data_IF_004182677929
#
_entry.id   IF_004182677929
#
_cell.length_a   1.000
_cell.length_b   1.000
_cell.length_c   1.000
_cell.angle_alpha   90.00
_cell.angle_beta   90.00
_cell.angle_gamma   90.00
#
_symmetry.space_group_name_H-M   'P 1'
#
loop_
_entity.id
_entity.type
_entity.pdbx_description
1 polymer ?
#
# COMPACT_ATOMS: atom_id res chain seq x y z
N UNK A 1 6.09 9.61 28.33
CA UNK A 1 6.93 9.14 27.51
C UNK A 1 6.01 8.54 26.35
N UNK A 2 5.95 9.20 25.29
CA UNK A 2 4.92 8.40 24.18
C UNK A 2 5.79 6.97 23.53
N UNK A 3 4.33 6.41 23.42
CA UNK A 3 4.71 4.89 22.87
C UNK A 3 5.80 5.08 21.60
N UNK A 4 5.86 4.25 21.12
CA UNK A 4 7.07 3.93 19.86
C UNK A 4 6.37 4.56 18.54
N UNK A 5 4.87 3.56 19.04
CA UNK A 5 3.85 3.57 17.44
C UNK A 5 2.98 5.25 17.87
N UNK A 6 3.19 5.97 18.84
CA UNK A 6 2.86 7.10 19.00
C UNK A 6 3.88 8.08 18.67
N UNK A 7 4.88 8.16 19.05
CA UNK A 7 6.17 8.74 18.25
C UNK A 7 6.47 8.15 16.55
N UNK A 8 5.90 6.92 15.90
CA UNK A 8 6.39 6.94 14.77
C UNK A 8 4.94 7.45 13.45
N UNK A 9 3.98 8.29 14.27
CA UNK A 9 2.51 8.56 13.66
C UNK A 9 3.03 9.81 14.03
N UNK A 10 3.63 11.12 14.80
CA UNK A 10 4.09 11.78 15.02
C UNK A 10 5.43 12.22 14.41
N UNK A 11 6.03 11.53 13.57
CA UNK A 11 7.36 11.64 13.92
C UNK A 11 7.36 13.32 12.94
N UNK A 12 8.90 14.47 13.28
CA UNK A 12 8.35 15.26 13.13
C UNK A 12 8.48 15.38 11.63
N UNK A 13 7.78 16.49 10.44
CA UNK A 13 7.87 16.32 9.06
C UNK A 13 9.44 16.51 8.66
N UNK A 14 9.60 16.37 7.72
CA UNK A 14 10.96 16.45 7.10
C UNK A 14 11.18 17.77 6.30
N UNK A 15 11.53 18.49 6.72
CA UNK A 15 11.96 20.23 5.25
C UNK A 15 12.41 19.33 4.55
N UNK A 16 11.90 19.87 3.45
CA UNK A 16 12.29 19.13 1.93
C UNK A 16 12.41 20.32 1.18
N UNK A 17 13.35 21.21 0.41
CA UNK A 17 13.76 22.20 -0.49
C UNK A 17 12.57 21.84 -2.12
N UNK A 18 12.16 22.52 -1.97
CA UNK A 18 11.08 22.33 -3.90
C UNK A 18 11.44 23.27 -4.47
N UNK A 19 11.39 23.12 -5.39
CA UNK A 19 11.32 24.79 -6.96
C UNK A 19 10.08 24.69 -6.50
N UNK A 20 9.59 26.10 -6.32
CA UNK A 20 8.47 26.85 -6.95
C UNK A 20 8.23 27.58 -7.64
N UNK A 21 7.11 28.00 -8.56
CA UNK A 21 7.24 28.86 -9.93
C UNK A 21 7.91 30.74 -9.25
N UNK A 22 7.76 30.40 -8.21
CA UNK A 22 8.67 31.88 -7.85
C UNK A 22 9.59 31.28 -6.45
N UNK A 23 10.47 30.54 -6.47
CA UNK A 23 11.80 30.49 -5.91
C UNK A 23 12.04 29.13 -4.71
N UNK A 24 12.96 28.91 -4.72
CA UNK A 24 13.33 28.10 -3.44
C UNK A 24 12.04 27.70 -1.98
N UNK A 25 11.12 27.10 -2.17
CA UNK A 25 10.35 27.16 -0.92
C UNK A 25 10.28 25.66 -0.27
N UNK A 26 10.43 25.93 1.25
CA UNK A 26 10.74 24.71 2.01
C UNK A 26 9.46 24.01 2.09
N UNK A 27 8.93 22.82 2.14
CA UNK A 27 8.17 22.11 2.03
C UNK A 27 7.90 20.89 3.06
N UNK A 28 7.27 21.18 4.78
CA UNK A 28 7.42 20.32 5.26
C UNK A 28 6.44 18.85 5.12
N UNK A 29 7.41 17.50 4.85
CA UNK A 29 6.85 16.42 4.44
C UNK A 29 6.76 15.62 5.11
N UNK A 30 5.87 14.29 5.60
CA UNK A 30 5.96 13.72 7.07
C UNK A 30 5.89 11.87 5.81
N UNK A 31 6.42 11.12 6.82
CA UNK A 31 6.22 10.01 6.10
C UNK A 31 5.07 9.11 5.50
N UNK A 32 3.62 9.74 6.21
CA UNK A 32 2.64 9.86 5.79
C UNK A 32 2.23 9.79 4.85
N UNK A 33 2.48 10.94 3.93
CA UNK A 33 2.34 11.83 2.73
C UNK A 33 3.10 11.20 1.97
N UNK A 34 3.92 10.53 1.97
CA UNK A 34 5.23 10.05 1.17
C UNK A 34 4.46 8.73 0.84
N UNK A 35 3.80 8.00 1.84
CA UNK A 35 2.98 6.61 1.46
C UNK A 35 1.71 7.01 1.05
N UNK A 36 0.65 8.13 0.98
CA UNK A 36 -0.26 8.68 -0.16
C UNK A 36 0.44 8.62 -1.03
N UNK A 37 1.28 9.47 -1.55
CA UNK A 37 1.94 9.82 -2.55
C UNK A 37 2.20 8.28 -3.54
N UNK A 38 3.08 7.65 -2.84
CA UNK A 38 3.22 6.48 -3.64
C UNK A 38 1.96 6.00 -3.54
N UNK A 39 1.24 5.28 -2.98
CA UNK A 39 -0.28 5.24 -3.11
C UNK A 39 -0.87 5.39 -4.57
N UNK A 40 -1.05 6.90 -5.04
CA UNK A 40 -1.96 7.92 -6.10
C UNK A 40 -0.96 8.11 -7.19
N UNK A 41 0.44 7.68 -7.06
CA UNK A 41 1.45 7.93 -8.24
C UNK A 41 1.93 6.14 -8.34
N UNK A 42 2.10 4.78 -7.78
CA UNK A 42 2.35 3.84 -8.18
C UNK A 42 1.23 4.23 -9.58
N UNK A 43 2.25 2.75 -10.30
CA UNK A 43 1.64 1.91 -11.91
C UNK A 43 1.35 0.68 -11.37
N UNK A 44 1.74 0.32 -10.06
CA UNK A 44 2.28 -1.29 -9.77
C UNK A 44 1.54 -1.98 -8.47
N UNK A 45 1.63 -3.17 -7.65
CA UNK A 45 0.83 -3.05 -7.04
C UNK A 45 1.93 -3.77 -5.30
N UNK A 46 2.39 -2.84 -5.25
CA UNK A 46 3.50 -2.57 -4.45
C UNK A 46 3.44 -2.91 -2.73
N UNK A 47 1.92 -2.99 -2.47
CA UNK A 47 1.24 -2.76 -1.17
C UNK A 47 1.12 -4.45 -0.99
N UNK A 48 0.51 -5.61 -1.74
CA UNK A 48 0.36 -6.36 -1.64
C UNK A 48 1.73 -7.69 -0.60
N UNK A 49 2.96 -7.75 -1.03
CA UNK A 49 3.94 -7.81 0.29
C UNK A 49 3.54 -7.48 1.02
N UNK A 50 4.49 -6.31 1.69
CA UNK A 50 3.73 -6.04 3.08
C UNK A 50 2.57 -6.47 3.70
N UNK A 51 1.89 -6.76 3.16
CA UNK A 51 0.30 -6.62 3.46
C UNK A 51 0.16 -8.56 3.94
N UNK A 52 0.97 -9.19 3.44
CA UNK A 52 1.66 -10.79 3.30
C UNK A 52 2.05 -11.00 4.95
N UNK A 53 2.96 -9.77 4.76
CA UNK A 53 4.31 -9.86 5.95
C UNK A 53 2.99 -9.93 7.02
N UNK A 54 2.51 -8.29 7.23
CA UNK A 54 1.76 -8.30 8.24
C UNK A 54 0.76 -9.50 8.70
N UNK A 55 0.27 -10.31 7.38
CA UNK A 55 -0.82 -11.38 8.06
C UNK A 55 0.45 -12.65 9.09
N UNK A 56 1.44 -13.05 8.48
CA UNK A 56 2.64 -13.52 9.17
C UNK A 56 3.00 -13.13 10.07
N UNK A 57 3.20 -11.92 10.37
CA UNK A 57 3.43 -11.60 11.63
C UNK A 57 2.22 -11.63 12.89
N UNK A 58 0.88 -12.14 12.13
CA UNK A 58 0.02 -11.83 12.98
C UNK A 58 -0.23 -13.77 13.15
N UNK A 59 -0.07 -14.56 12.16
CA UNK A 59 0.17 -16.04 12.50
C UNK A 59 1.29 -16.24 13.42
N UNK A 60 2.32 -15.71 13.13
CA UNK A 60 3.70 -16.24 14.21
C UNK A 60 3.33 -15.54 15.56
N UNK A 61 2.25 -14.65 15.80
CA UNK A 61 1.90 -14.10 17.23
C UNK A 61 0.85 -15.23 17.82
N UNK A 62 -0.36 -16.06 16.84
CA UNK A 62 -0.98 -16.59 16.93
C UNK A 62 -0.57 -17.79 17.49
N UNK A 63 0.44 -18.11 16.85
CA UNK A 63 1.05 -19.43 17.58
C UNK A 63 2.79 -19.42 18.64
N UNK A 64 2.94 -18.54 18.83
CA UNK A 64 3.83 -18.17 19.65
C UNK A 64 3.89 -16.89 20.33
N UNK A 65 2.66 -16.59 21.57
CA UNK A 65 1.75 -15.17 21.79
C UNK A 65 3.46 -14.61 22.58
N UNK A 66 4.06 -15.39 22.66
CA UNK A 66 5.42 -15.12 23.92
C UNK A 66 6.56 -14.02 23.37
N UNK A 67 6.65 -14.58 21.58
CA UNK A 67 7.51 -14.15 20.91
C UNK A 67 7.13 -12.73 20.25
N UNK A 68 8.02 -11.89 21.15
CA UNK A 68 7.41 -10.10 20.45
C UNK A 68 8.57 -10.44 19.40
N UNK A 69 8.46 -9.41 18.07
CA UNK A 69 9.20 -8.78 17.67
C UNK A 69 8.87 -7.79 16.61
N UNK A 70 9.42 -6.99 15.34
CA UNK A 70 8.97 -6.06 14.72
C UNK A 70 7.79 -7.27 13.41
N UNK A 71 7.07 -6.54 12.64
CA UNK A 71 5.91 -7.04 11.64
C UNK A 71 6.85 -7.71 10.76
N UNK A 72 8.37 -7.77 10.36
CA UNK A 72 9.19 -8.06 9.11
C UNK A 72 10.28 -9.35 10.36
N UNK A 73 10.12 -9.50 11.55
CA UNK A 73 11.13 -10.41 12.31
C UNK A 73 10.09 -11.68 12.48
N UNK A 74 8.87 -11.54 12.57
CA UNK A 74 8.01 -12.35 13.27
C UNK A 74 7.48 -13.12 11.54
N UNK A 75 6.95 -12.25 10.25
CA UNK A 75 6.88 -12.69 9.07
C UNK A 75 8.50 -13.67 8.79
N UNK A 76 9.32 -13.66 8.89
CA UNK A 76 11.11 -13.78 8.33
C UNK A 76 10.76 -15.43 9.24
N UNK A 77 10.14 -15.42 10.66
CA UNK A 77 10.30 -16.95 11.69
C UNK A 77 9.29 -17.35 10.91
N UNK A 78 7.93 -16.99 10.84
CA UNK A 78 7.09 -17.66 10.20
C UNK A 78 7.25 -18.51 8.89
N UNK A 79 8.04 -17.32 7.94
CA UNK A 79 8.36 -17.92 6.31
C UNK A 79 9.51 -19.46 6.62
N UNK A 80 10.52 -18.77 7.96
CA UNK A 80 11.50 -19.92 8.07
C UNK A 80 10.66 -21.87 8.39
N UNK A 81 9.60 -21.65 8.75
CA UNK A 81 8.73 -22.64 9.06
C UNK A 81 8.03 -23.66 8.11
N UNK A 82 8.29 -22.71 6.98
CA UNK A 82 7.78 -23.20 5.53
C UNK A 82 8.99 -23.69 4.44
N UNK A 83 8.85 -25.15 4.00
CA UNK A 83 9.20 -25.76 2.94
C UNK A 83 8.51 -24.78 1.55
N UNK A 84 9.15 -23.67 1.22
CA UNK A 84 8.36 -23.11 -0.33
C UNK A 84 9.71 -22.74 -1.41
N UNK A 85 9.24 -22.45 -3.05
CA UNK A 85 10.47 -22.42 -3.92
C UNK A 85 10.36 -20.85 -3.95
N UNK A 86 10.19 -19.82 -2.83
CA UNK A 86 10.64 -18.44 -2.98
C UNK A 86 9.81 -17.87 -1.62
N UNK A 87 10.40 -16.75 -1.06
CA UNK A 87 9.54 -16.23 0.15
C UNK A 87 8.55 -15.42 -0.28
N UNK A 88 8.10 -14.79 -1.58
CA UNK A 88 6.40 -14.20 -1.92
C UNK A 88 5.37 -15.59 -1.65
N UNK A 89 5.46 -16.95 -2.32
CA UNK A 89 4.79 -18.13 -2.09
C UNK A 89 5.04 -18.47 -0.50
N UNK A 90 5.91 -18.31 0.16
CA UNK A 90 5.83 -18.92 1.31
C UNK A 90 5.19 -18.43 2.24
N UNK A 91 4.55 -16.91 1.89
CA UNK A 91 3.96 -15.68 2.66
C UNK A 91 2.91 -16.03 2.64
N UNK A 92 2.42 -16.23 0.84
CA UNK A 92 0.82 -16.68 0.46
C UNK A 92 0.37 -18.19 1.36
N UNK A 93 1.10 -19.45 1.34
CA UNK A 93 0.83 -20.41 2.52
C UNK A 93 0.86 -20.00 3.92
N UNK A 94 1.60 -19.26 4.06
CA UNK A 94 1.24 -18.73 5.96
C UNK A 94 -0.27 -18.04 5.92
N UNK A 95 -0.61 -17.00 4.94
CA UNK A 95 -1.76 -16.66 5.19
C UNK A 95 -3.24 -17.24 4.76
N UNK A 96 -2.68 -18.53 4.17
CA UNK A 96 -3.75 -19.34 3.90
C UNK A 96 -3.83 -20.32 5.40
N UNK A 97 -2.50 -20.30 6.56
CA UNK A 97 -2.42 -21.60 6.92
C UNK A 97 -3.21 -20.20 8.24
N UNK A 98 -2.95 -19.06 8.35
CA UNK A 98 -3.60 -17.92 8.95
C UNK A 98 -5.05 -18.43 9.08
N UNK A 99 -5.80 -17.96 7.72
CA UNK A 99 -6.91 -18.28 7.57
C UNK A 99 -7.90 -19.52 8.35
N UNK A 100 -7.22 -20.84 7.94
CA UNK A 100 -7.76 -22.05 8.61
C UNK A 100 -7.47 -21.68 10.17
N UNK A 101 -6.22 -21.62 10.79
CA UNK A 101 -6.04 -21.42 12.14
C UNK A 101 -7.21 -20.42 12.99
N UNK A 102 -7.64 -19.31 12.11
CA UNK A 102 -8.47 -18.08 12.97
C UNK A 102 -10.00 -18.68 12.29
N UNK A 103 -10.20 -19.72 11.62
CA UNK A 103 -11.44 -20.31 11.10
C UNK A 103 -12.17 -19.24 9.92
N UNK A 104 -11.31 -18.36 9.42
CA UNK A 104 -11.77 -17.67 8.24
C UNK A 104 -12.72 -18.30 7.00
N UNK A 105 -11.58 -19.53 7.03
CA UNK A 105 -12.04 -20.76 5.90
C UNK A 105 -12.32 -21.88 7.03
N UNK A 106 -12.28 -23.23 6.19
CA UNK A 106 -12.47 -24.39 5.99
C UNK A 106 -11.18 -24.67 5.21
N UNK A 107 -11.45 -26.36 4.84
CA UNK A 107 -10.59 -27.08 3.80
C UNK A 107 -10.96 -26.67 2.46
N UNK A 108 -11.93 -26.01 2.57
CA UNK A 108 -12.81 -25.90 0.93
C UNK A 108 -12.49 -24.50 0.67
N UNK A 109 -11.71 -23.55 1.34
CA UNK A 109 -11.40 -22.09 1.15
C UNK A 109 -12.42 -21.34 1.79
N UNK A 110 -12.42 -20.28 1.11
CA UNK A 110 -13.37 -19.10 0.86
C UNK A 110 -14.48 -19.04 0.23
N UNK A 111 -15.90 -18.87 0.60
CA UNK A 111 -17.18 -19.24 -0.24
C UNK A 111 -16.96 -18.30 -1.26
N UNK A 112 -17.70 -18.68 -2.59
CA UNK A 112 -17.65 -18.59 -3.77
C UNK A 112 -17.96 -16.88 -3.83
N UNK A 113 -19.20 -16.70 -3.20
CA UNK A 113 -19.51 -15.00 -2.60
C UNK A 113 -18.74 -14.47 -2.25
N UNK A 114 -17.39 -14.92 -1.55
CA UNK A 114 -16.77 -13.95 -0.58
C UNK A 114 -15.44 -13.65 -2.13
N UNK A 115 -15.30 -14.98 -2.21
CA UNK A 115 -14.05 -15.14 -3.37
C UNK A 115 -14.32 -13.69 -4.62
N UNK A 116 -15.72 -13.94 -5.31
CA UNK A 116 -15.97 -13.20 -6.14
C UNK A 116 -16.18 -11.68 -5.68
N UNK A 117 -16.45 -11.40 -4.21
CA UNK A 117 -16.52 -9.91 -3.89
C UNK A 117 -15.00 -9.34 -4.14
N UNK A 118 -13.78 -10.25 -3.77
CA UNK A 118 -12.51 -9.76 -3.54
C UNK A 118 -11.51 -9.61 -4.75
N UNK A 119 -12.36 -10.64 -5.49
CA UNK A 119 -11.29 -10.88 -6.98
C UNK A 119 -12.00 -10.72 -8.11
N UNK A 120 -11.25 -9.99 -9.06
CA UNK A 120 -11.59 -9.71 -10.37
C UNK A 120 -11.61 -11.02 -11.17
N UNK A 121 -12.74 -10.52 -12.53
CA UNK A 121 -12.75 -11.85 -13.01
C UNK A 121 -11.28 -12.44 -13.66
N UNK A 122 -10.34 -11.73 -14.09
CA UNK A 122 -9.20 -11.51 -14.56
C UNK A 122 -7.79 -12.10 -13.60
N UNK A 123 -8.22 -11.81 -12.28
CA UNK A 123 -7.43 -12.30 -11.49
C UNK A 123 -8.38 -14.02 -10.89
N UNK A 124 -9.47 -14.27 -10.80
CA UNK A 124 -9.36 -15.56 -10.79
C UNK A 124 -9.19 -16.54 -11.60
N UNK A 125 -9.66 -16.16 -12.84
CA UNK A 125 -8.81 -16.90 -14.18
C UNK A 125 -7.09 -16.96 -13.89
N UNK A 126 -6.36 -16.13 -13.64
CA UNK A 126 -5.35 -16.49 -12.97
C UNK A 126 -4.87 -17.05 -12.18
N UNK A 127 -5.35 -16.61 -11.00
CA UNK A 127 -5.21 -18.05 -10.20
C UNK A 127 -5.63 -19.30 -10.15
N UNK A 128 -6.74 -19.14 -11.11
CA UNK A 128 -7.11 -21.02 -11.07
C UNK A 128 -7.67 -21.27 -9.62
N UNK A 129 -7.29 -22.51 -9.41
CA UNK A 129 -8.11 -23.19 -8.41
C UNK A 129 -7.41 -23.18 -7.49
N UNK A 130 -6.23 -22.71 -6.91
CA UNK A 130 -5.08 -22.47 -6.25
C UNK A 130 -5.88 -21.97 -4.99
N UNK A 131 -5.85 -22.88 -3.49
CA UNK A 131 -6.79 -22.18 -2.54
C UNK A 131 -5.98 -21.54 -1.81
N UNK A 132 -4.53 -21.39 -1.82
CA UNK A 132 -3.63 -20.43 -1.04
C UNK A 132 -3.35 -19.27 -1.67
N UNK A 133 -2.83 -19.16 -2.75
CA UNK A 133 -3.38 -17.94 -3.43
C UNK A 133 -4.20 -16.94 -3.29
N UNK A 134 -5.62 -17.84 -3.45
CA UNK A 134 -6.75 -17.17 -3.31
C UNK A 134 -7.07 -16.56 -1.76
N UNK A 135 -6.42 -17.58 -1.05
CA UNK A 135 -6.94 -17.12 0.06
C UNK A 135 -5.61 -16.08 0.61
N UNK A 136 -4.58 -15.93 0.50
CA UNK A 136 -3.48 -14.92 0.47
C UNK A 136 -4.16 -13.03 -0.04
N UNK A 137 -5.05 -13.60 -1.45
CA UNK A 137 -4.99 -12.17 -1.85
C UNK A 137 -6.66 -11.85 -1.13
N UNK A 138 -7.45 -12.43 -0.77
CA UNK A 138 -8.47 -12.30 -0.12
C UNK A 138 -8.42 -11.61 1.41
N UNK A 139 -7.82 -12.48 2.12
CA UNK A 139 -6.95 -12.04 3.43
C UNK A 139 -6.46 -10.64 3.19
N UNK A 140 -5.79 -10.47 2.47
CA UNK A 140 -4.72 -9.37 2.28
C UNK A 140 -5.92 -8.12 2.22
N UNK A 141 -6.47 -7.91 1.15
CA UNK A 141 -7.63 -6.85 0.73
C UNK A 141 -8.28 -7.16 1.96
N UNK A 142 -9.02 -7.51 3.16
CA UNK A 142 -9.70 -7.55 4.17
C UNK A 142 -9.04 -6.91 5.12
N UNK A 143 -7.34 -6.71 5.32
CA UNK A 143 -6.56 -5.95 6.09
C UNK A 143 -7.16 -4.27 5.34
N UNK A 144 -7.42 -4.17 4.54
CA UNK A 144 -7.35 -3.03 4.19
C UNK A 144 -9.02 -2.32 4.72
N UNK A 145 -9.50 -3.17 4.13
CA UNK A 145 -10.90 -2.46 4.78
C UNK A 145 -11.64 -2.34 6.01
N UNK A 146 -10.84 -3.22 6.85
CA UNK A 146 -11.39 -3.47 8.42
C UNK A 146 -10.40 -1.93 9.11
N UNK A 147 -9.66 -1.42 8.62
CA UNK A 147 -8.92 -0.55 9.41
C UNK A 147 -8.16 -0.87 10.29
N UNK A 148 -7.10 -1.73 9.69
CA UNK A 148 -6.75 -2.13 10.64
C UNK A 148 -5.01 -2.01 10.79
N UNK A 149 -4.98 -0.41 12.41
CA UNK A 149 -3.91 0.20 12.60
C UNK A 149 -2.03 -1.04 12.20
N UNK A 150 -1.77 -1.50 12.46
CA UNK A 150 -0.70 -2.48 12.46
C UNK A 150 -0.41 -2.69 11.24
N UNK A 151 -0.78 -2.51 9.88
CA UNK A 151 -0.87 -2.56 8.85
C UNK A 151 0.39 -1.49 8.33
N UNK A 152 -0.30 -0.10 8.65
CA UNK A 152 0.31 1.13 8.31
C UNK A 152 1.61 1.32 8.92
N UNK A 153 1.32 0.88 10.59
CA UNK A 153 2.92 0.75 10.98
C UNK A 153 3.63 0.51 10.14
N UNK A 154 3.71 -1.04 9.86
CA UNK A 154 4.86 -1.79 9.18
C UNK A 154 5.16 -1.26 7.73
N UNK A 155 4.25 -0.38 6.69
CA UNK A 155 4.50 0.08 6.01
C UNK A 155 5.73 1.25 6.19
N UNK A 156 5.17 1.91 7.07
CA UNK A 156 6.38 3.18 7.70
C UNK A 156 7.65 2.75 8.10
N UNK A 157 7.69 1.23 8.69
CA UNK A 157 8.91 0.98 8.66
C UNK A 157 9.57 0.56 7.84
N UNK A 158 9.16 -0.22 6.65
CA UNK A 158 9.90 -0.66 5.32
C UNK A 158 10.28 1.01 4.76
N UNK A 159 9.11 1.73 4.48
CA UNK A 159 9.55 3.14 4.05
C UNK A 159 11.19 3.96 4.66
N UNK A 160 10.61 3.60 5.83
CA UNK A 160 11.72 4.40 6.26
C UNK A 160 13.44 3.63 6.13
N UNK A 161 13.27 2.42 5.83
CA UNK A 161 14.56 1.44 5.46
C UNK A 161 14.93 1.24 4.04
N UNK A 162 13.87 2.29 3.39
CA UNK A 162 13.86 2.09 1.90
C UNK A 162 15.13 3.35 1.40
N UNK A 163 15.94 2.73 0.58
CA UNK A 163 16.85 3.72 -0.14
C UNK A 163 16.72 4.88 -0.82
N UNK A 164 15.55 4.53 -1.97
CA UNK A 164 14.68 5.63 -2.26
C UNK A 164 14.45 6.18 -1.63
N UNK A 165 13.69 6.30 -0.63
CA UNK A 165 12.86 7.65 0.28
C UNK A 165 13.28 9.25 0.10
N UNK A 166 14.56 9.41 -0.10
CA UNK A 166 14.91 11.13 -0.04
C UNK A 166 14.33 11.51 -1.30
N UNK A 167 14.19 10.45 -1.99
CA UNK A 167 13.90 10.91 -4.10
C UNK A 167 12.43 10.98 -3.73
N UNK A 168 11.64 9.95 -2.99
CA UNK A 168 10.27 9.73 -3.18
C UNK A 168 9.69 11.23 -2.21
N UNK A 169 10.56 11.49 -0.94
CA UNK A 169 10.45 12.57 -0.34
C UNK A 169 10.11 14.11 -1.45
N UNK A 170 11.34 14.11 -2.11
CA UNK A 170 11.50 15.27 -2.76
C UNK A 170 10.23 15.34 -4.16
N UNK A 171 9.72 13.97 -4.49
CA UNK A 171 8.87 14.35 -5.83
C UNK A 171 7.19 14.53 -4.79
N UNK A 172 7.25 14.38 -2.66
CA UNK A 172 6.07 14.32 -2.63
C UNK A 172 5.97 15.67 -2.21
N UNK A 173 7.08 16.46 -1.84
CA UNK A 173 7.38 18.03 -1.75
C UNK A 173 6.79 18.27 -2.69
N UNK A 174 7.40 18.40 -4.23
CA UNK A 174 7.06 19.06 -5.43
C UNK A 174 5.63 19.39 -5.92
N UNK A 175 4.75 18.05 -5.30
CA UNK A 175 3.58 17.61 -5.63
C UNK A 175 2.84 18.14 -4.52
N UNK A 176 3.05 19.10 -3.29
CA UNK A 176 2.54 19.66 -2.18
C UNK A 176 2.10 21.18 -2.70
N UNK A 177 3.86 21.70 -3.23
CA UNK A 177 3.60 22.45 -3.53
C UNK A 177 3.35 23.44 -4.23
N UNK A 178 2.74 22.82 -5.69
CA UNK A 178 2.08 22.21 -6.89
C UNK A 178 0.77 22.73 -5.83
N UNK A 179 0.49 21.94 -5.68
CA UNK A 179 -1.25 22.06 -4.41
C UNK A 179 -1.29 23.44 -3.66
N UNK A 180 -0.21 24.35 -3.57
CA UNK A 180 -0.26 25.26 -2.28
C UNK A 180 -0.18 26.71 -3.71
N UNK A 181 0.25 26.69 -4.57
CA UNK A 181 0.74 27.21 -5.90
C UNK A 181 -0.77 27.55 -6.28
N UNK A 182 -1.51 26.42 -6.23
CA UNK A 182 -2.88 26.40 -7.29
C UNK A 182 -3.88 26.90 -6.49
N UNK A 183 -3.72 26.68 -5.24
CA UNK A 183 -4.80 27.14 -4.12
C UNK A 183 -4.59 28.97 -3.54
N UNK A 184 -3.40 29.00 -3.79
CA UNK A 184 -2.89 30.55 -4.27
C UNK A 184 -4.29 31.20 -5.45
N UNK A 185 -3.78 30.55 -6.64
CA UNK A 185 -4.18 31.07 -7.86
C UNK A 185 -6.10 30.85 -8.06
N UNK A 186 -6.48 29.77 -7.29
CA UNK A 186 -7.94 29.30 -7.59
C UNK A 186 -8.58 29.12 -5.95
N UNK A 187 -8.91 30.71 -5.26
CA UNK A 187 -9.12 30.01 -4.00
C UNK A 187 -10.70 29.58 -3.83
N UNK A 188 -11.25 29.95 -5.10
CA UNK A 188 -12.86 29.71 -5.24
C UNK A 188 -12.77 27.71 -5.29
N UNK A 189 -11.74 27.19 -5.90
CA UNK A 189 -11.45 25.88 -6.21
C UNK A 189 -11.70 25.31 -4.31
N UNK A 190 -12.67 24.37 -3.99
CA UNK A 190 -12.51 23.82 -2.78
C UNK A 190 -11.66 22.65 -2.16
N UNK A 191 -10.28 23.19 -2.91
CA UNK A 191 -9.40 22.40 -2.31
C UNK A 191 -8.60 21.18 -1.19
N UNK A 192 -9.33 21.91 -0.04
CA UNK A 192 -9.56 21.32 0.86
C UNK A 192 -10.59 20.05 1.13
N UNK A 193 -11.47 20.33 0.25
CA UNK A 193 -11.93 18.93 0.07
C UNK A 193 -12.53 18.64 -0.92
N UNK A 194 -11.82 18.34 -2.63
CA UNK A 194 -12.25 18.16 -3.64
C UNK A 194 -13.27 17.02 -4.14
N UNK A 195 -14.53 17.06 -4.68
CA UNK A 195 -15.32 16.48 -5.27
C UNK A 195 -14.67 14.85 -4.92
N UNK A 196 -15.75 13.48 -4.09
CA UNK A 196 -14.75 12.35 -4.25
C UNK A 196 -15.25 11.81 -5.39
N UNK A 197 -16.18 12.49 -6.11
CA UNK A 197 -16.80 11.27 -7.78
C UNK A 197 -15.66 12.29 -8.81
N UNK A 198 -15.65 13.38 -8.72
CA UNK A 198 -14.49 14.14 -9.55
C UNK A 198 -12.92 13.36 -9.02
N UNK A 199 -12.34 13.51 -8.04
CA UNK A 199 -11.40 12.61 -7.72
C UNK A 199 -11.40 10.77 -7.87
N UNK A 200 -12.13 10.07 -7.89
CA UNK A 200 -12.39 8.38 -8.74
C UNK A 200 -12.27 9.36 -9.79
N UNK A 201 -13.09 9.80 -10.56
CA UNK A 201 -12.72 10.17 -12.33
C UNK A 201 -11.34 10.34 -12.60
N UNK A 202 -10.36 10.96 -12.25
CA UNK A 202 -9.21 11.51 -12.16
C UNK A 202 -8.57 10.55 -12.12
N UNK A 203 -8.50 9.73 -10.83
CA UNK A 203 -7.27 8.27 -10.29
C UNK A 203 -8.21 7.40 -11.45
N UNK A 204 -9.58 7.14 -11.62
CA UNK A 204 -9.52 6.10 -12.47
C UNK A 204 -9.09 6.27 -13.89
N UNK A 205 -9.12 7.18 -14.54
CA UNK A 205 -8.75 7.60 -15.84
C UNK A 205 -7.08 7.20 -15.72
N UNK A 206 -6.41 7.71 -14.62
CA UNK A 206 -5.03 8.05 -14.49
C UNK A 206 -4.31 6.51 -14.40
N UNK A 207 -5.01 5.85 -13.62
CA UNK A 207 -5.19 4.26 -13.12
C UNK A 207 -5.46 3.19 -14.36
N UNK A 208 -6.13 4.18 -15.73
CA UNK A 208 -6.79 3.26 -16.22
C UNK A 208 -7.57 1.76 -15.98
N UNK A 209 -7.93 2.20 -14.73
CA UNK A 209 -9.46 1.13 -14.11
C UNK A 209 -10.04 1.94 -13.71
N UNK A 210 -11.50 1.78 -13.40
CA UNK A 210 -12.14 2.26 -11.88
C UNK A 210 -11.47 2.01 -10.71
N UNK A 211 -11.76 3.28 -9.73
CA UNK A 211 -11.62 3.20 -8.05
C UNK A 211 -12.60 2.62 -7.33
N UNK A 212 -12.05 1.12 -7.37
CA UNK A 212 -12.73 0.69 -6.33
C UNK A 212 -12.26 0.09 -5.61
N UNK A 213 -12.79 -0.81 -4.45
CA UNK A 213 -12.54 -1.55 -3.09
C UNK A 213 -10.56 -2.23 -3.10
N UNK A 214 -10.80 -2.94 -4.68
CA UNK A 214 -9.88 -3.77 -4.60
C UNK A 214 -8.88 -3.24 -5.11
N UNK A 215 -8.90 -1.79 -6.43
CA UNK A 215 -7.93 -1.34 -6.69
C UNK A 215 -7.14 -0.40 -5.54
N UNK A 216 -7.91 0.11 -5.02
CA UNK A 216 -7.69 0.65 -3.66
C UNK A 216 -6.71 0.12 -3.16
N UNK A 217 -7.09 -1.46 -2.45
CA UNK A 217 -6.14 -2.05 -1.64
C UNK A 217 -4.82 -2.67 -2.39
N UNK A 218 -4.88 -2.55 -3.44
CA UNK A 218 -3.49 -3.05 -4.26
C UNK A 218 -2.85 -1.87 -3.92
N UNK A 219 -3.31 -0.38 -3.84
CA UNK A 219 -2.09 0.55 -3.93
C UNK A 219 -2.25 0.74 -2.32
N UNK A 220 -2.50 -0.25 -1.43
CA UNK A 220 -1.94 0.57 0.42
C UNK A 220 -3.47 1.09 0.71
N UNK A 221 -3.69 1.76 0.21
CA UNK A 221 -5.17 2.52 0.71
C UNK A 221 -6.51 1.56 1.08
N UNK A 222 -6.68 2.10 2.39
CA UNK A 222 -7.13 0.83 3.06
C UNK A 222 -9.15 1.38 2.80
N UNK A 223 -9.68 2.56 3.08
CA UNK A 223 -10.38 2.91 2.93
C UNK A 223 -10.58 3.91 1.95
N UNK A 224 -12.45 4.17 1.07
CA UNK A 224 -12.61 5.28 0.29
C UNK A 224 -11.94 6.52 0.60
N UNK A 225 -12.44 6.87 2.21
CA UNK A 225 -12.23 7.69 3.20
C UNK A 225 -10.83 8.17 3.09
N UNK A 226 -10.02 7.11 3.26
CA UNK A 226 -8.23 7.46 3.57
C UNK A 226 -7.58 7.21 2.06
N UNK A 227 -8.79 6.88 1.01
CA UNK A 227 -8.40 7.52 -0.25
C UNK A 227 -8.08 8.54 -0.51
N UNK A 228 -10.07 9.34 0.06
CA UNK A 228 -9.96 11.09 -0.52
C UNK A 228 -8.74 11.54 0.92
N UNK A 229 -8.47 11.54 1.69
CA UNK A 229 -7.58 12.38 2.50
C UNK A 229 -5.79 11.96 1.77
N UNK A 230 -5.51 10.76 1.55
CA UNK A 230 -4.36 10.92 0.78
C UNK A 230 -4.58 11.29 -0.69
N UNK A 231 -5.21 11.24 -1.53
CA UNK A 231 -5.50 11.68 -2.32
C UNK A 231 -5.29 13.35 -2.40
N UNK A 232 -6.21 14.15 -1.35
CA UNK A 232 -6.77 15.34 -1.43
C UNK A 232 -5.56 16.37 -1.27
N UNK A 233 -4.06 16.37 -0.84
CA UNK A 233 -2.96 16.86 -1.31
C UNK A 233 -2.81 16.92 -2.66
N UNK A 234 -2.48 15.72 -3.66
CA UNK A 234 -2.85 15.35 -4.82
C UNK A 234 -3.01 15.89 -5.51
N UNK A 235 -4.81 16.38 -5.39
CA UNK A 235 -6.08 16.04 -6.20
C UNK A 235 -5.47 16.61 -7.55
N UNK A 236 -5.13 18.10 -7.68
CA UNK A 236 -4.90 19.33 -8.69
C UNK A 236 -3.62 19.17 -9.65
N UNK A 237 -2.15 18.31 -8.73
CA UNK A 237 -1.50 17.97 -9.43
C UNK A 237 -2.09 16.69 -10.52
N UNK A 238 -3.15 15.85 -9.56
CA UNK A 238 -3.87 14.65 -10.62
C UNK A 238 -4.42 15.16 -11.79
N UNK A 239 -5.20 16.36 -11.66
CA UNK A 239 -5.88 17.13 -12.50
C UNK A 239 -5.20 17.75 -14.25
N UNK A 240 -3.86 18.15 -14.08
CA UNK A 240 -3.23 19.03 -14.88
C UNK A 240 -2.41 17.41 -14.95
N UNK A 241 -2.23 16.51 -14.90
CA UNK A 241 -1.59 14.87 -14.66
C UNK A 241 0.16 15.52 -14.34
N UNK A 242 0.41 16.03 -13.69
CA UNK A 242 1.73 16.61 -13.38
C UNK A 242 2.49 15.84 -12.04
N UNK A 243 1.35 14.46 -11.92
CA UNK A 243 1.89 13.67 -11.07
C UNK A 243 3.26 12.70 -11.76
N UNK A 244 3.79 12.37 -11.11
CA UNK A 244 4.66 11.14 -11.75
C UNK A 244 4.03 9.82 -11.89
N UNK A 245 4.06 8.92 -12.80
CA UNK A 245 4.06 7.57 -12.90
C UNK A 245 5.16 6.81 -11.99
N UNK A 246 5.42 6.01 -11.10
CA UNK A 246 6.57 5.76 -10.83
C UNK A 246 6.13 4.25 -10.99
N UNK A 247 7.15 3.13 -10.51
CA UNK A 247 7.13 1.86 -10.34
C UNK A 247 7.50 1.93 -8.54
N UNK A 248 6.96 1.46 -7.62
CA UNK A 248 7.80 1.07 -6.25
C UNK A 248 8.14 -0.27 -6.16
N UNK A 249 7.83 -1.20 -6.74
CA UNK A 249 7.86 -2.84 -6.81
C UNK A 249 8.08 -2.93 -5.24
N UNK A 250 9.14 -3.77 -4.39
CA UNK A 250 8.63 -3.90 -3.25
C UNK A 250 9.56 -2.89 -2.41
N UNK A 251 8.81 -2.74 -1.28
CA UNK A 251 8.90 -1.46 -0.55
C UNK A 251 9.99 -2.21 1.19
N UNK A 252 10.92 -0.96 0.98
CA UNK A 252 12.11 -1.60 2.28
C UNK A 252 13.86 -1.96 1.48
N UNK A 253 13.99 -2.52 2.61
CA UNK A 253 15.79 -2.51 2.05
C UNK A 253 15.40 -3.47 0.60
N UNK A 254 16.58 -2.88 -0.52
CA UNK A 254 16.36 -4.28 -1.74
C UNK A 254 16.74 -5.18 -1.51
N UNK A 255 16.07 -6.27 -1.60
CA UNK A 255 16.75 -7.60 -1.06
C UNK A 255 18.12 -7.92 -1.78
N UNK A 256 18.83 -8.01 -0.76
CA UNK A 256 20.54 -8.87 -1.34
C UNK A 256 20.17 -9.80 -2.16
N UNK A 257 20.29 -10.01 -3.20
CA UNK A 257 20.32 -11.39 -4.50
C UNK A 257 19.52 -12.59 -4.40
N UNK A 258 18.58 -12.92 -5.57
CA UNK A 258 18.11 -13.84 -5.29
C UNK A 258 16.55 -14.11 -4.89
N UNK A 259 15.78 -13.04 -5.25
CA UNK A 259 14.37 -13.29 -5.31
C UNK A 259 14.34 -13.32 -6.57
N UNK A 260 13.66 -14.75 -7.46
CA UNK A 260 12.94 -15.17 -8.52
C UNK A 260 12.39 -13.65 -8.97
N UNK A 261 12.09 -13.57 -9.66
CA UNK A 261 11.32 -12.26 -10.47
C UNK A 261 9.94 -12.43 -9.91
N UNK A 262 9.11 -12.25 -9.00
CA UNK A 262 7.92 -11.97 -9.00
C UNK A 262 7.30 -11.50 -10.09
N UNK A 263 6.31 -13.28 -10.65
CA UNK A 263 5.06 -12.92 -11.78
C UNK A 263 4.77 -11.81 -11.74
N UNK A 264 5.14 -10.64 -12.48
CA UNK A 264 4.86 -9.85 -13.04
C UNK A 264 3.51 -10.39 -13.51
N UNK A 265 2.01 -10.19 -13.40
CA UNK A 265 1.20 -10.63 -14.27
C UNK A 265 1.19 -9.00 -15.05
N UNK A 266 1.78 -8.89 -16.36
CA UNK A 266 1.14 -7.75 -17.45
C UNK A 266 -0.57 -8.51 -17.40
N UNK A 267 -0.87 -7.06 -16.53
CA UNK A 267 -2.43 -6.82 -17.30
C UNK A 267 -2.27 -5.64 -18.20
N UNK A 268 -1.87 -6.15 -19.56
CA UNK A 268 -2.01 -5.78 -21.06
C UNK A 268 -2.89 -4.62 -21.29
N UNK A 269 -1.90 -3.19 -21.41
CA UNK A 269 -2.83 -1.86 -21.62
C UNK A 269 -4.06 -2.60 -23.04
N UNK A 270 -5.19 -2.10 -22.76
CA UNK A 270 -6.37 -2.09 -23.93
C UNK A 270 -7.25 -0.27 -23.35
#
# INVERSE_FOLDING_TARGET
>A
MWSRRWRQRWAPPTSVAASADHGESFVDVTDLEVLSFLSVSSVDYWAYRPALQQVAAWYWTLKHPEQSGSVGERAARAVAEVASEGYGRALEFIAYRYALATGIIDETGFPEAVAAHWLTTEERHGLGNDPISISARVITRTLFVVRLLPAIDHFLDLLRKDSRLPRWRAMAAHALCKRDDLARQKPHLNLGRPDPTQLKRLFGARWGTQVNRIELARRGLMTEDAFYAAATPFAVAAVDDQLPRIEVGTLGPAPLSADVPERHFDFGSV
#
